data_IF_018963908581
#
_entry.id   IF_018963908581
#
_cell.length_a   1.000
_cell.length_b   1.000
_cell.length_c   1.000
_cell.angle_alpha   90.00
_cell.angle_beta   90.00
_cell.angle_gamma   90.00
#
_symmetry.space_group_name_H-M   'P 1'
#
loop_
_entity.id
_entity.type
_entity.pdbx_description
1 polymer ?
#
# COMPACT_ATOMS: atom_id res chain seq x y z
N UNK A 1 30.81 11.13 2.21
CA UNK A 1 32.09 10.03 2.08
C UNK A 1 30.97 8.88 1.78
N UNK A 2 32.10 8.08 0.30
CA UNK A 2 31.35 6.98 -0.04
C UNK A 2 31.11 5.73 1.15
N UNK A 3 29.75 5.43 1.35
CA UNK A 3 28.78 4.55 1.88
C UNK A 3 29.55 3.24 1.93
N UNK A 4 30.36 2.94 3.07
CA UNK A 4 30.88 1.45 3.27
C UNK A 4 30.02 0.62 2.56
N UNK A 5 30.72 -0.38 1.26
CA UNK A 5 29.50 -1.45 1.17
C UNK A 5 29.46 -1.98 2.15
N UNK A 6 28.18 -2.51 2.76
CA UNK A 6 27.78 -3.07 3.84
C UNK A 6 27.94 -4.64 3.42
N UNK A 7 28.34 -5.24 2.47
CA UNK A 7 28.75 -6.56 1.76
C UNK A 7 29.85 -7.25 2.18
N UNK A 8 30.79 -6.38 2.29
CA UNK A 8 32.21 -6.64 2.51
C UNK A 8 32.69 -6.86 4.37
N UNK A 9 31.56 -5.84 5.11
CA UNK A 9 32.00 -6.53 6.25
C UNK A 9 31.64 -7.79 7.38
N UNK A 10 32.45 -8.02 8.13
CA UNK A 10 32.15 -9.21 8.72
C UNK A 10 31.12 -10.15 9.40
N UNK A 11 30.26 -10.94 9.36
CA UNK A 11 29.05 -11.47 9.59
C UNK A 11 28.61 -11.62 11.29
N UNK A 12 29.69 -11.13 11.91
CA UNK A 12 29.61 -11.37 13.24
C UNK A 12 29.31 -9.52 13.90
N UNK A 13 29.15 -9.04 12.59
CA UNK A 13 28.59 -7.76 12.99
C UNK A 13 26.94 -7.54 12.70
N UNK A 14 26.51 -8.58 12.28
CA UNK A 14 24.89 -8.75 11.39
C UNK A 14 24.24 -10.10 12.48
N UNK A 15 24.83 -11.04 12.97
CA UNK A 15 24.44 -12.23 13.40
C UNK A 15 23.71 -12.01 15.21
N UNK A 16 22.75 -13.46 14.28
CA UNK A 16 22.03 -12.96 15.55
C UNK A 16 22.80 -13.99 17.00
N UNK A 17 23.28 -13.33 18.22
CA UNK A 17 24.15 -14.06 18.58
C UNK A 17 23.59 -14.86 19.98
N UNK A 18 22.31 -14.83 20.16
CA UNK A 18 21.57 -15.23 20.83
C UNK A 18 20.75 -16.73 20.32
N UNK A 19 21.32 -17.89 20.21
CA UNK A 19 20.77 -19.06 19.17
C UNK A 19 20.01 -19.94 20.77
N UNK A 20 19.21 -20.66 20.18
CA UNK A 20 18.88 -21.39 21.10
C UNK A 20 18.85 -22.66 20.08
N UNK A 21 19.14 -23.41 21.20
CA UNK A 21 19.95 -24.84 20.78
C UNK A 21 18.89 -26.08 21.41
N UNK A 22 19.47 -27.58 21.02
CA UNK A 22 18.20 -28.92 21.64
C UNK A 22 19.53 -29.54 21.22
N UNK A 23 19.63 -31.00 21.71
CA UNK A 23 20.21 -32.11 21.25
C UNK A 23 19.22 -33.48 20.40
N UNK A 24 20.12 -33.96 19.36
CA UNK A 24 19.19 -34.37 18.70
C UNK A 24 18.66 -35.52 18.79
N UNK A 25 18.74 -36.06 19.89
CA UNK A 25 17.50 -36.93 20.57
C UNK A 25 16.38 -36.67 21.59
N UNK A 26 16.62 -35.11 21.57
CA UNK A 26 15.77 -34.15 22.02
C UNK A 26 13.81 -34.65 21.75
N UNK A 27 13.13 -34.53 22.62
CA UNK A 27 11.90 -35.02 22.25
C UNK A 27 11.16 -33.96 21.09
N UNK A 28 11.12 -34.05 20.05
CA UNK A 28 10.46 -33.05 19.08
C UNK A 28 9.07 -31.96 19.17
N UNK A 29 8.59 -32.56 20.29
CA UNK A 29 7.32 -32.12 20.69
C UNK A 29 7.61 -31.25 21.76
N UNK A 30 8.73 -31.10 22.67
CA UNK A 30 9.75 -30.10 23.98
C UNK A 30 9.97 -29.17 22.73
N UNK A 31 10.95 -29.67 21.87
CA UNK A 31 11.61 -28.55 20.81
C UNK A 31 10.64 -27.42 20.02
N UNK A 32 9.25 -28.26 20.10
CA UNK A 32 8.38 -27.16 19.49
C UNK A 32 7.77 -26.39 20.32
N UNK A 33 7.51 -26.85 21.68
CA UNK A 33 6.79 -25.82 22.26
C UNK A 33 7.85 -24.87 23.19
N UNK A 34 9.06 -24.83 23.29
CA UNK A 34 10.59 -24.71 23.33
C UNK A 34 10.08 -23.11 22.15
N UNK A 35 10.07 -23.62 20.98
CA UNK A 35 10.08 -22.77 19.88
C UNK A 35 8.80 -21.83 20.18
N UNK A 36 7.47 -22.42 20.49
CA UNK A 36 5.98 -21.58 20.88
C UNK A 36 6.39 -20.78 21.51
N UNK A 37 7.05 -21.00 22.62
CA UNK A 37 7.14 -20.04 23.87
C UNK A 37 8.62 -19.04 23.65
N UNK A 38 9.28 -18.79 23.15
CA UNK A 38 9.96 -17.92 22.77
C UNK A 38 9.88 -17.76 21.64
N UNK A 39 8.83 -17.64 20.77
CA UNK A 39 8.55 -17.38 19.59
C UNK A 39 9.85 -17.50 18.19
N UNK A 40 10.34 -18.44 18.39
CA UNK A 40 11.12 -18.74 17.03
C UNK A 40 10.69 -20.32 16.20
N UNK A 41 11.14 -19.71 14.51
CA UNK A 41 10.98 -20.52 13.63
C UNK A 41 12.11 -21.31 13.02
N UNK A 42 13.11 -21.50 14.25
CA UNK A 42 13.96 -22.69 14.30
C UNK A 42 15.20 -22.83 15.46
N UNK A 43 15.61 -23.90 15.29
CA UNK A 43 16.70 -24.06 16.59
C UNK A 43 17.60 -25.50 15.67
N UNK A 44 19.18 -24.83 16.43
CA UNK A 44 20.13 -25.44 16.22
C UNK A 44 20.22 -26.62 16.91
N UNK A 45 20.72 -27.81 16.60
CA UNK A 45 21.21 -28.88 17.05
C UNK A 45 22.39 -29.48 17.46
N UNK A 46 22.62 -29.23 18.54
CA UNK A 46 24.19 -29.58 19.32
C UNK A 46 23.89 -31.48 18.89
N UNK A 47 25.57 -31.77 19.11
CA UNK A 47 26.12 -32.72 18.95
C UNK A 47 27.78 -32.42 19.62
N UNK A 48 27.61 -32.98 21.28
CA UNK A 48 28.76 -32.66 21.70
C UNK A 48 29.29 -31.43 22.20
N UNK A 49 28.45 -30.91 22.10
CA UNK A 49 28.65 -29.24 21.95
C UNK A 49 28.75 -28.81 20.99
N UNK A 50 29.18 -29.26 19.81
CA UNK A 50 29.28 -28.42 18.23
C UNK A 50 27.97 -28.51 17.60
N UNK A 51 27.86 -27.52 16.31
CA UNK A 51 26.58 -27.38 15.89
C UNK A 51 26.47 -28.17 14.98
N UNK A 52 25.93 -29.07 14.69
CA UNK A 52 25.80 -30.71 14.10
C UNK A 52 23.94 -30.68 12.89
N UNK A 53 23.05 -29.57 13.31
CA UNK A 53 22.15 -29.54 12.63
C UNK A 53 21.15 -28.48 12.72
N UNK A 54 20.24 -28.12 11.83
CA UNK A 54 19.09 -27.53 12.34
C UNK A 54 18.31 -27.89 12.15
N UNK A 55 16.81 -27.57 12.52
CA UNK A 55 15.23 -27.74 12.46
C UNK A 55 14.62 -26.30 12.46
N UNK A 56 13.40 -26.27 11.30
CA UNK A 56 12.65 -25.08 11.36
C UNK A 56 11.14 -25.75 11.28
N UNK A 57 10.22 -24.82 11.15
CA UNK A 57 8.72 -24.80 10.69
C UNK A 57 8.23 -25.36 9.41
N UNK A 58 9.37 -25.31 8.65
CA UNK A 58 9.33 -25.51 7.12
C UNK A 58 9.48 -27.39 7.60
N UNK A 59 10.08 -27.77 8.42
CA UNK A 59 10.70 -29.02 8.48
C UNK A 59 9.93 -29.85 9.54
N UNK A 60 8.62 -29.22 9.93
CA UNK A 60 7.69 -29.75 11.18
C UNK A 60 7.03 -29.82 9.59
N UNK A 61 6.14 -29.02 8.86
CA UNK A 61 5.10 -29.44 7.98
C UNK A 61 5.55 -30.23 7.01
N UNK A 62 6.43 -30.38 6.38
CA UNK A 62 7.11 -31.09 5.00
C UNK A 62 7.72 -32.64 5.58
N UNK A 63 8.00 -32.80 7.02
CA UNK A 63 8.71 -34.17 7.64
C UNK A 63 7.59 -34.45 8.39
N UNK A 64 7.05 -33.82 8.94
CA UNK A 64 6.32 -34.41 10.02
C UNK A 64 4.62 -34.67 9.62
N UNK A 65 4.33 -33.66 9.17
CA UNK A 65 2.60 -33.06 8.96
C UNK A 65 2.09 -33.72 7.68
N UNK A 66 3.13 -33.15 6.85
CA UNK A 66 2.46 -34.01 5.32
C UNK A 66 2.87 -35.39 5.08
N UNK A 67 3.93 -36.30 5.82
CA UNK A 67 3.62 -37.68 5.46
C UNK A 67 3.01 -38.14 6.81
N UNK A 68 2.25 -37.64 8.05
CA UNK A 68 1.24 -38.32 9.01
C UNK A 68 2.11 -38.97 9.88
N UNK A 69 3.11 -38.16 10.29
CA UNK A 69 3.86 -39.22 11.13
C UNK A 69 3.16 -38.19 12.86
N UNK A 70 3.66 -39.29 13.61
CA UNK A 70 3.23 -38.86 14.80
C UNK A 70 4.54 -38.27 15.62
N UNK A 71 4.21 -36.99 16.25
CA UNK A 71 5.45 -36.00 16.66
C UNK A 71 5.78 -36.33 18.23
N UNK A 72 4.69 -37.43 18.31
CA UNK A 72 5.14 -37.76 19.82
C UNK A 72 6.38 -39.12 19.52
N UNK A 73 6.29 -39.64 18.76
CA UNK A 73 7.61 -40.76 18.30
C UNK A 73 8.91 -40.45 18.03
N UNK A 74 9.01 -39.22 16.92
CA UNK A 74 10.11 -38.48 16.52
C UNK A 74 11.10 -37.21 17.64
N UNK A 75 12.04 -37.74 17.10
CA UNK A 75 13.44 -36.88 18.20
C UNK A 75 13.50 -36.02 17.06
N UNK A 76 14.37 -34.97 17.42
CA UNK A 76 14.69 -33.81 16.99
C UNK A 76 15.89 -34.02 15.62
N UNK A 77 16.69 -34.86 15.53
CA UNK A 77 17.31 -35.83 14.65
C UNK A 77 16.49 -36.40 13.61
N UNK A 78 15.73 -37.27 13.87
CA UNK A 78 14.75 -37.71 12.54
C UNK A 78 14.56 -36.57 11.47
N UNK A 79 14.01 -34.97 12.27
CA UNK A 79 13.71 -34.38 11.28
C UNK A 79 14.83 -33.25 10.69
N UNK A 80 16.16 -32.81 11.65
CA UNK A 80 16.66 -31.99 11.20
C UNK A 80 17.61 -32.27 9.80
N UNK A 81 18.17 -30.48 10.03
CA UNK A 81 19.05 -31.01 8.35
C UNK A 81 20.51 -31.09 8.75
N UNK A 82 21.14 -32.06 8.33
CA UNK A 82 22.67 -32.29 8.51
C UNK A 82 23.25 -32.85 6.92
N UNK A 83 24.54 -32.54 6.28
CA UNK A 83 24.75 -31.59 7.09
C UNK A 83 24.55 -30.30 7.35
N UNK A 84 25.33 -29.61 8.13
CA UNK A 84 24.90 -28.43 8.93
C UNK A 84 25.22 -27.35 7.64
N UNK A 85 24.44 -26.26 7.04
CA UNK A 85 25.40 -25.02 6.10
C UNK A 85 25.62 -23.95 7.27
N UNK A 86 27.35 -23.90 7.71
CA UNK A 86 27.81 -22.95 7.96
C UNK A 86 28.64 -21.90 7.56
N UNK A 87 28.83 -20.57 8.19
CA UNK A 87 29.88 -19.33 8.05
C UNK A 87 30.56 -19.20 8.75
N UNK A 88 31.84 -18.15 8.23
CA UNK A 88 32.80 -18.21 9.39
C UNK A 88 32.29 -16.67 10.01
N UNK A 89 32.32 -16.73 11.63
CA UNK A 89 31.72 -15.22 12.14
C UNK A 89 32.94 -13.84 11.26
N UNK A 90 34.47 -14.53 11.00
CA UNK A 90 35.11 -13.17 10.10
C UNK A 90 35.31 -13.32 8.73
N UNK A 91 33.93 -14.49 7.83
CA UNK A 91 33.59 -14.03 6.57
C UNK A 91 32.34 -12.85 6.35
N UNK A 92 32.38 -12.76 5.51
CA UNK A 92 32.05 -11.42 4.69
C UNK A 92 30.43 -12.04 3.95
N UNK A 93 29.89 -10.73 4.13
CA UNK A 93 28.01 -10.88 4.54
C UNK A 93 28.12 -11.42 2.85
N UNK A 94 28.72 -10.98 1.54
CA UNK A 94 27.91 -11.46 0.40
C UNK A 94 28.78 -12.64 0.14
N UNK A 95 29.14 -13.25 0.61
CA UNK A 95 29.83 -15.04 0.98
C UNK A 95 28.89 -15.77 1.92
N UNK A 96 27.82 -14.74 2.64
CA UNK A 96 26.53 -15.50 3.33
C UNK A 96 25.30 -15.47 2.42
N UNK A 97 25.21 -14.70 1.72
CA UNK A 97 24.27 -14.53 0.25
C UNK A 97 24.72 -15.75 -0.67
N UNK A 98 26.19 -15.32 -0.85
CA UNK A 98 25.85 -16.65 -2.39
C UNK A 98 25.69 -18.03 -1.80
N UNK A 99 26.42 -18.10 -0.59
CA UNK A 99 26.42 -19.17 0.46
C UNK A 99 24.53 -20.15 0.08
N UNK A 100 23.87 -19.07 0.95
CA UNK A 100 22.14 -19.34 1.19
C UNK A 100 21.22 -19.26 -0.33
N UNK A 101 22.27 -18.37 -1.15
CA UNK A 101 21.34 -18.90 -2.68
C UNK A 101 21.49 -19.99 -3.22
N UNK A 102 23.21 -20.36 -3.22
CA UNK A 102 23.42 -21.81 -4.12
C UNK A 102 23.07 -22.79 -3.23
N UNK A 103 22.94 -23.29 -1.82
CA UNK A 103 22.46 -24.24 -1.46
C UNK A 103 20.34 -24.14 -1.12
N UNK A 104 20.02 -22.88 -1.57
CA UNK A 104 18.72 -22.72 -1.78
C UNK A 104 17.95 -22.66 -0.28
N UNK A 105 18.84 -21.88 0.73
CA UNK A 105 18.62 -22.00 2.12
C UNK A 105 18.39 -20.31 2.66
N UNK A 106 18.12 -20.18 3.78
CA UNK A 106 17.53 -18.34 4.07
C UNK A 106 18.10 -18.40 5.46
N UNK A 107 18.68 -19.19 5.80
CA UNK A 107 19.99 -19.48 7.17
C UNK A 107 21.33 -19.98 7.11
N UNK A 108 22.06 -19.48 7.80
CA UNK A 108 23.42 -20.06 8.22
C UNK A 108 23.98 -19.92 9.37
N UNK A 109 24.32 -21.24 10.18
CA UNK A 109 24.84 -20.90 11.14
C UNK A 109 26.32 -20.06 11.36
N UNK A 110 26.54 -19.25 12.31
CA UNK A 110 27.53 -18.74 12.09
C UNK A 110 28.57 -19.46 13.71
N UNK A 111 29.90 -19.74 13.01
CA UNK A 111 30.59 -20.31 13.75
C UNK A 111 31.53 -19.44 13.89
N UNK A 112 32.80 -19.76 15.15
CA UNK A 112 33.63 -19.04 15.48
C UNK A 112 35.33 -19.99 15.00
N UNK A 113 36.70 -19.69 14.72
CA UNK A 113 37.49 -20.39 14.35
C UNK A 113 38.25 -21.54 15.05
N UNK A 114 37.00 -21.94 16.28
CA UNK A 114 36.88 -23.19 16.93
C UNK A 114 35.92 -24.29 16.18
N UNK A 115 35.10 -23.81 15.29
CA UNK A 115 33.75 -24.56 15.00
C UNK A 115 32.39 -24.85 16.07
N UNK A 116 32.41 -23.48 17.22
CA UNK A 116 31.81 -23.65 18.03
C UNK A 116 30.63 -22.66 17.22
N UNK A 117 29.45 -22.81 18.17
CA UNK A 117 28.64 -21.77 17.67
C UNK A 117 28.16 -20.35 17.73
N UNK A 118 28.50 -19.45 17.09
CA UNK A 118 28.98 -18.02 17.45
C UNK A 118 27.42 -16.78 16.84
N UNK A 119 26.89 -17.61 15.95
CA UNK A 119 25.19 -17.41 15.78
C UNK A 119 24.54 -17.79 14.99
N UNK A 120 23.72 -16.94 14.80
CA UNK A 120 22.69 -17.44 13.24
C UNK A 120 22.32 -16.18 12.43
N UNK A 121 22.34 -16.32 11.09
CA UNK A 121 22.46 -14.83 10.07
C UNK A 121 21.24 -15.54 8.92
N UNK A 122 20.60 -14.58 8.83
CA UNK A 122 19.04 -14.94 7.13
C UNK A 122 19.46 -13.92 6.28
N UNK A 123 19.06 -14.50 5.35
CA UNK A 123 18.95 -13.58 4.16
C UNK A 123 18.29 -12.29 4.73
N UNK A 124 17.56 -12.09 5.83
CA UNK A 124 16.73 -11.26 6.05
C UNK A 124 17.58 -9.87 6.48
N UNK A 125 18.12 -10.67 7.40
CA UNK A 125 19.12 -10.03 8.46
C UNK A 125 19.86 -9.59 7.60
N UNK A 126 20.77 -10.05 6.38
CA UNK A 126 21.34 -8.75 5.24
C UNK A 126 21.13 -8.16 4.22
N UNK A 127 19.25 -8.22 4.13
CA UNK A 127 18.63 -7.28 2.98
C UNK A 127 18.11 -6.10 4.19
N UNK A 128 18.34 -6.30 5.19
CA UNK A 128 17.99 -5.02 6.27
C UNK A 128 18.94 -4.17 6.01
N UNK A 129 20.33 -4.59 5.85
CA UNK A 129 21.59 -3.95 5.73
C UNK A 129 21.51 -2.72 4.34
N UNK A 130 20.56 -2.98 3.53
CA UNK A 130 20.41 -2.11 2.56
C UNK A 130 19.62 -0.51 2.94
N UNK A 131 20.22 0.07 3.01
CA UNK A 131 19.74 1.59 3.91
C UNK A 131 18.90 1.81 2.83
N UNK A 132 18.03 1.34 1.83
CA UNK A 132 17.26 1.46 1.12
C UNK A 132 15.86 0.16 1.05
N UNK A 133 15.93 -0.71 2.05
CA UNK A 133 15.13 -1.47 2.13
C UNK A 133 13.91 -1.23 2.69
N UNK A 134 12.74 -1.46 2.15
CA UNK A 134 11.31 -1.08 2.71
C UNK A 134 11.03 -1.34 4.13
N UNK A 135 11.97 -2.35 4.83
CA UNK A 135 11.64 -2.66 5.89
C UNK A 135 12.56 -2.00 6.89
N UNK A 136 13.64 -1.25 6.59
CA UNK A 136 14.43 -0.40 7.04
C UNK A 136 13.23 0.85 8.05
N UNK A 137 13.00 1.48 6.53
CA UNK A 137 12.33 2.57 6.25
C UNK A 137 11.18 2.24 7.37
N UNK A 138 10.49 1.20 7.32
CA UNK A 138 9.06 0.97 8.23
C UNK A 138 9.19 1.46 9.73
N UNK A 139 10.77 1.12 10.01
CA UNK A 139 11.23 1.01 11.78
C UNK A 139 11.53 2.60 11.82
N UNK A 140 11.97 3.16 10.83
CA UNK A 140 12.63 4.07 10.77
C UNK A 140 11.73 5.51 11.15
N UNK A 141 10.47 5.14 10.40
CA UNK A 141 9.06 6.19 10.85
C UNK A 141 8.42 6.16 11.93
N UNK A 142 8.61 4.71 12.63
CA UNK A 142 7.61 4.27 13.67
C UNK A 142 8.90 4.79 15.07
N UNK A 143 9.94 5.27 14.84
CA UNK A 143 11.02 5.45 15.88
C UNK A 143 11.32 7.35 15.50
N UNK A 144 10.77 7.91 14.77
CA UNK A 144 10.89 9.35 14.05
C UNK A 144 10.16 9.78 15.41
N UNK A 145 11.39 11.10 15.64
CA UNK A 145 11.00 11.98 17.19
C UNK A 145 10.60 12.96 17.18
N UNK A 146 10.23 13.40 15.71
CA UNK A 146 10.17 14.86 15.27
C UNK A 146 9.69 14.73 14.05
N UNK A 147 8.74 15.52 13.66
CA UNK A 147 8.24 16.24 12.16
C UNK A 147 9.55 16.41 11.12
N UNK A 148 10.20 17.02 11.42
CA UNK A 148 11.70 16.94 10.79
C UNK A 148 12.50 15.45 10.40
N UNK A 149 12.24 14.51 11.45
CA UNK A 149 12.71 13.22 11.17
C UNK A 149 11.54 12.50 9.74
N UNK A 150 10.76 12.80 10.08
CA UNK A 150 9.55 12.65 8.92
C UNK A 150 9.65 13.25 7.69
N UNK A 151 9.83 14.56 7.89
CA UNK A 151 10.25 15.21 6.15
C UNK A 151 11.64 14.40 5.68
N UNK A 152 12.50 13.96 6.30
CA UNK A 152 13.56 13.19 5.72
C UNK A 152 13.13 11.87 5.52
N UNK A 153 12.56 11.33 6.05
CA UNK A 153 12.02 9.61 6.04
C UNK A 153 10.87 10.16 4.33
N UNK A 154 10.11 11.16 4.40
CA UNK A 154 8.92 11.04 3.33
C UNK A 154 10.45 11.37 2.21
N UNK A 155 11.20 11.86 2.03
CA UNK A 155 12.21 12.35 1.20
C UNK A 155 13.03 10.70 0.68
N UNK A 156 12.85 9.91 1.65
CA UNK A 156 14.00 8.12 1.65
C UNK A 156 12.56 7.35 1.33
N UNK A 157 11.29 7.56 1.40
CA UNK A 157 10.43 7.04 0.31
C UNK A 157 10.31 7.55 -1.17
N UNK A 158 10.41 8.56 -1.80
CA UNK A 158 10.96 9.32 -2.60
C UNK A 158 11.92 8.03 -3.59
N UNK A 159 13.20 8.25 -2.97
CA UNK A 159 14.25 7.91 -3.10
C UNK A 159 14.20 6.45 -3.49
N UNK A 160 13.50 5.47 -2.51
CA UNK A 160 12.88 4.16 -2.29
C UNK A 160 12.25 4.35 -3.87
N UNK A 161 11.50 4.54 -4.08
CA UNK A 161 10.76 4.48 -5.78
C UNK A 161 11.46 4.33 -6.54
N UNK A 162 12.48 5.42 -6.79
CA UNK A 162 13.69 6.10 -7.50
C UNK A 162 14.37 4.46 -7.84
N UNK A 163 14.87 3.87 -6.69
CA UNK A 163 15.57 3.12 -7.03
C UNK A 163 15.07 1.68 -7.63
N UNK A 164 13.57 1.44 -6.91
CA UNK A 164 13.07 0.72 -7.27
C UNK A 164 11.99 0.84 -8.81
N UNK A 165 11.80 1.74 -9.15
CA UNK A 165 11.47 1.76 -10.19
C UNK A 165 12.23 1.54 -11.88
N UNK A 166 12.20 0.40 -12.61
CA UNK A 166 12.65 -0.01 -13.23
C UNK A 166 13.80 -1.61 -13.10
N UNK A 167 12.97 -2.52 -11.37
CA UNK A 167 13.34 -3.46 -11.39
C UNK A 167 12.73 -4.50 -11.25
N UNK A 168 11.79 -4.62 -12.40
CA UNK A 168 10.64 -5.24 -12.56
C UNK A 168 9.34 -5.48 -11.50
N UNK A 169 9.72 -4.96 -10.62
CA UNK A 169 8.20 -5.08 -9.63
C UNK A 169 7.05 -4.91 -10.26
N UNK A 170 6.02 -5.70 -9.79
CA UNK A 170 4.45 -5.05 -10.64
C UNK A 170 4.28 -3.97 -9.84
N UNK A 171 3.53 -3.18 -11.04
CA UNK A 171 2.62 -1.58 -10.02
C UNK A 171 2.34 -1.64 -9.57
N UNK A 172 1.48 -2.67 -8.97
CA UNK A 172 0.42 -3.22 -8.15
C UNK A 172 1.16 -2.90 -6.72
N UNK A 173 2.36 -3.63 -6.57
CA UNK A 173 3.03 -4.12 -5.23
C UNK A 173 4.19 -2.51 -5.28
N UNK A 174 4.10 -1.81 -6.16
CA UNK A 174 5.25 -0.60 -5.99
C UNK A 174 3.98 0.26 -5.24
N UNK A 175 2.89 -0.03 -5.86
CA UNK A 175 1.71 1.45 -5.72
C UNK A 175 1.55 1.20 -3.85
N UNK A 176 1.30 -0.41 -3.97
CA UNK A 176 0.70 -0.50 -2.38
C UNK A 176 2.06 -0.55 -1.25
N UNK A 177 3.42 -0.43 -1.77
CA UNK A 177 4.49 -0.01 -1.03
C UNK A 177 4.22 1.38 -0.73
N UNK A 178 4.10 2.13 -1.38
CA UNK A 178 4.40 4.01 -1.75
C UNK A 178 2.83 4.24 -0.31
N UNK A 179 1.47 3.65 -0.72
CA UNK A 179 0.61 3.70 -0.30
C UNK A 179 0.75 3.51 1.48
N UNK A 180 1.59 2.22 1.83
CA UNK A 180 1.79 1.70 3.04
C UNK A 180 2.20 2.88 3.30
N UNK A 181 3.59 3.41 3.13
CA UNK A 181 4.63 3.90 3.71
C UNK A 181 3.93 5.20 4.73
N UNK A 182 3.05 5.49 2.75
CA UNK A 182 2.63 7.02 3.18
C UNK A 182 1.92 7.26 4.28
N UNK A 183 1.35 6.14 4.64
CA UNK A 183 -0.04 5.79 5.59
C UNK A 183 0.79 5.60 7.22
N UNK A 184 2.00 5.17 7.03
CA UNK A 184 2.36 4.75 8.35
C UNK A 184 3.62 6.33 8.92
N UNK A 185 3.85 7.10 7.16
CA UNK A 185 4.22 8.92 8.02
C UNK A 185 3.16 9.25 8.87
N UNK A 186 1.74 9.11 8.04
CA UNK A 186 0.67 10.06 8.82
C UNK A 186 0.60 9.06 10.26
N UNK A 187 0.31 7.93 10.09
CA UNK A 187 0.30 7.76 11.62
C UNK A 187 1.14 8.38 12.74
N UNK A 188 2.13 8.34 12.46
CA UNK A 188 3.17 8.58 13.45
C UNK A 188 2.91 10.14 13.39
N UNK A 189 3.38 10.97 12.07
CA UNK A 189 2.48 12.38 12.37
C UNK A 189 1.19 12.36 13.61
N UNK A 190 0.57 12.10 13.30
CA UNK A 190 -0.66 11.72 14.23
C UNK A 190 -0.09 11.45 15.65
N UNK A 191 0.80 10.78 16.12
CA UNK A 191 1.15 9.96 17.25
C UNK A 191 2.25 11.21 17.72
N UNK A 192 3.09 12.25 17.14
CA UNK A 192 3.60 13.25 17.59
C UNK A 192 3.07 14.38 17.85
N UNK A 193 2.20 14.46 17.28
CA UNK A 193 1.21 15.61 17.86
C UNK A 193 0.92 15.26 18.80
N UNK A 194 -0.03 14.19 19.21
CA UNK A 194 -0.81 13.83 20.10
C UNK A 194 0.20 13.55 21.41
N UNK A 195 1.59 13.09 21.19
CA UNK A 195 2.04 13.26 22.31
C UNK A 195 2.66 14.61 23.01
N UNK A 196 3.00 15.44 21.69
CA UNK A 196 3.27 16.76 22.11
C UNK A 196 2.70 17.74 22.82
N UNK A 197 1.42 18.46 21.78
CA UNK A 197 0.80 19.47 21.89
C UNK A 197 -0.70 18.62 22.28
N UNK A 198 -1.43 17.45 21.86
CA UNK A 198 -2.41 17.56 21.86
C UNK A 198 -2.91 16.39 22.90
N UNK A 199 -2.76 15.84 24.15
CA UNK A 199 -2.25 14.78 24.89
C UNK A 199 -3.52 14.22 25.47
N UNK A 200 -4.54 15.77 25.36
CA UNK A 200 -5.71 16.03 25.83
C UNK A 200 -7.10 15.77 24.76
N UNK A 201 -6.32 14.98 23.58
CA UNK A 201 -7.33 15.00 22.35
C UNK A 201 -8.17 13.72 22.75
N UNK A 202 -9.67 13.99 22.67
CA UNK A 202 -10.50 12.87 22.49
C UNK A 202 -10.11 11.61 21.71
N UNK A 203 -10.35 10.64 22.18
CA UNK A 203 -10.66 9.03 20.93
C UNK A 203 -11.29 9.08 20.37
N UNK A 204 -12.80 9.54 20.84
CA UNK A 204 -13.95 9.25 20.17
C UNK A 204 -14.15 10.19 18.36
N UNK A 205 -12.84 9.69 17.65
CA UNK A 205 -13.08 10.51 16.69
C UNK A 205 -12.10 9.52 15.46
N UNK A 206 -12.38 9.49 14.02
CA UNK A 206 -11.62 8.81 13.22
C UNK A 206 -11.18 10.36 12.16
N UNK A 207 -9.68 9.90 12.14
CA UNK A 207 -8.94 10.67 10.77
C UNK A 207 -8.96 9.62 9.95
N UNK A 208 -9.45 10.17 8.56
CA UNK A 208 -10.33 9.19 7.24
C UNK A 208 -9.24 10.04 6.05
N UNK A 209 -8.72 9.00 5.12
CA UNK A 209 -8.56 9.31 4.27
C UNK A 209 -9.17 8.62 2.58
N UNK A 210 -9.19 9.53 1.62
CA UNK A 210 -10.04 9.66 0.55
C UNK A 210 -9.69 9.37 -0.73
N UNK A 211 -10.38 8.98 -1.76
CA UNK A 211 -9.89 8.94 -3.20
C UNK A 211 -8.45 7.99 -3.11
N UNK A 212 -7.85 8.33 -3.90
CA UNK A 212 -6.43 7.08 -4.14
C UNK A 212 -5.84 7.11 -3.29
N UNK A 213 -5.83 8.09 -1.61
CA UNK A 213 -5.41 7.60 -0.82
C UNK A 213 -6.27 6.76 -0.08
N UNK A 214 -7.29 6.53 -0.01
CA UNK A 214 -8.68 5.92 0.65
C UNK A 214 -8.63 4.01 0.18
N UNK A 215 -8.38 4.44 -1.24
CA UNK A 215 -8.12 3.32 -2.10
C UNK A 215 -6.51 2.55 -1.92
N UNK A 216 -5.69 3.09 -1.25
CA UNK A 216 -3.92 2.47 -1.45
C UNK A 216 -3.37 2.79 -2.86
N UNK A 217 -4.27 3.75 -3.77
CA UNK A 217 -3.70 4.06 -4.93
C UNK A 217 -2.63 5.24 -4.96
N UNK A 218 -2.02 5.45 -4.14
CA UNK A 218 -0.96 6.96 -4.18
C UNK A 218 0.37 6.30 -5.19
N UNK A 219 0.66 7.52 -5.94
CA UNK A 219 2.17 7.82 -6.49
C UNK A 219 3.08 8.78 -5.82
N UNK A 220 3.79 9.13 -6.56
CA UNK A 220 4.59 10.31 -6.34
C UNK A 220 4.18 11.63 -6.19
N UNK A 221 3.21 11.75 -7.28
CA UNK A 221 2.21 13.09 -6.63
C UNK A 221 0.53 12.83 -6.26
N UNK A 222 0.53 13.15 -4.71
CA UNK A 222 -0.51 13.20 -4.47
C UNK A 222 -0.86 14.20 -3.74
N UNK A 223 -1.90 14.77 -3.96
CA UNK A 223 -2.47 15.63 -2.86
C UNK A 223 -3.07 15.10 -1.03
N UNK A 224 -3.62 16.14 -0.17
CA UNK A 224 -4.52 15.63 0.99
C UNK A 224 -5.63 15.37 0.46
N UNK A 225 -6.12 13.94 0.58
CA UNK A 225 -8.20 13.89 0.41
C UNK A 225 -8.10 13.45 1.96
N UNK A 226 -8.76 14.18 3.16
CA UNK A 226 -9.10 13.39 4.10
C UNK A 226 -9.49 14.45 5.04
N UNK A 227 -10.29 13.57 6.17
CA UNK A 227 -11.78 14.16 6.76
C UNK A 227 -11.56 13.81 8.24
N UNK A 228 -12.31 14.24 8.78
CA UNK A 228 -12.66 13.78 10.16
C UNK A 228 -14.12 13.48 10.55
N UNK A 229 -14.37 12.28 11.75
CA UNK A 229 -15.38 11.92 11.54
C UNK A 229 -15.67 11.98 13.11
N UNK A 230 -16.37 12.55 14.20
CA UNK A 230 -16.70 12.35 15.37
C UNK A 230 -17.70 11.95 15.70
N UNK A 231 -18.14 11.72 17.43
CA UNK A 231 -19.00 10.95 18.11
C UNK A 231 -20.36 12.32 18.63
N UNK A 232 -21.17 12.22 18.34
CA UNK A 232 -22.17 12.67 18.85
C UNK A 232 -22.08 13.58 19.56
N UNK A 233 -21.53 13.17 20.88
CA UNK A 233 -21.64 13.23 21.76
C UNK A 233 -20.54 14.24 22.70
N UNK A 234 -19.55 14.47 21.77
CA UNK A 234 -18.37 15.45 22.08
C UNK A 234 -18.50 16.98 22.80
N UNK A 235 -18.43 17.37 23.86
CA UNK A 235 -18.71 18.52 23.96
C UNK A 235 -17.66 19.93 23.16
N UNK A 236 -18.48 21.09 23.31
CA UNK A 236 -17.98 22.37 22.41
C UNK A 236 -16.29 22.46 22.69
N UNK A 237 -15.76 22.05 23.66
CA UNK A 237 -13.83 22.51 24.01
C UNK A 237 -13.31 20.63 23.33
N UNK A 238 -14.20 19.88 23.32
CA UNK A 238 -13.43 18.77 22.60
C UNK A 238 -13.33 18.85 20.79
N UNK A 239 -14.87 19.31 20.29
CA UNK A 239 -14.51 19.34 19.30
C UNK A 239 -13.85 21.00 18.51
N UNK A 240 -13.51 22.08 19.45
CA UNK A 240 -13.07 22.83 18.97
C UNK A 240 -11.22 22.09 19.54
N UNK A 241 -11.13 21.68 20.44
CA UNK A 241 -9.56 20.90 20.28
C UNK A 241 -9.29 20.26 19.07
N UNK A 242 -10.32 19.44 18.67
CA UNK A 242 -10.05 18.49 17.17
C UNK A 242 -10.04 19.63 16.07
N UNK A 243 -10.52 20.63 16.01
CA UNK A 243 -10.43 21.70 15.17
C UNK A 243 -8.91 22.29 15.28
N UNK A 244 -8.22 22.71 16.53
CA UNK A 244 -6.63 22.76 16.46
C UNK A 244 -5.79 21.87 15.75
N UNK A 245 -6.88 20.14 16.28
CA UNK A 245 -5.62 19.40 15.94
C UNK A 245 -5.42 19.18 14.79
N UNK A 246 -6.76 19.36 13.96
CA UNK A 246 -6.69 19.22 12.22
C UNK A 246 -5.97 20.15 11.49
N UNK A 247 -6.20 21.69 12.03
CA UNK A 247 -5.27 22.78 11.22
C UNK A 247 -3.78 22.36 11.69
N UNK A 248 -2.87 21.81 12.45
CA UNK A 248 -1.38 21.64 12.81
C UNK A 248 -1.30 20.36 11.75
N UNK A 249 -2.08 19.41 12.11
CA UNK A 249 -2.14 18.23 11.32
C UNK A 249 -1.82 18.48 9.65
N UNK A 250 -2.64 19.45 9.70
CA UNK A 250 -2.67 19.52 7.62
C UNK A 250 -1.53 20.87 7.45
N UNK A 251 -1.02 21.27 8.45
CA UNK A 251 0.53 22.01 8.22
C UNK A 251 1.19 21.46 8.11
N UNK A 252 1.76 20.26 9.13
CA UNK A 252 2.39 19.67 9.51
C UNK A 252 2.79 18.38 8.53
N UNK A 253 1.77 18.28 7.94
CA UNK A 253 1.88 17.31 6.34
C UNK A 253 2.14 18.09 5.04
N UNK A 254 1.84 19.24 5.09
CA UNK A 254 2.36 20.21 4.01
C UNK A 254 3.75 20.35 4.32
N UNK A 255 4.43 20.83 5.62
CA UNK A 255 5.88 20.41 6.22
C UNK A 255 6.84 19.51 6.01
N UNK A 256 5.63 18.58 5.70
CA UNK A 256 7.04 17.12 4.87
C UNK A 256 7.00 16.77 3.83
N UNK A 257 6.09 18.07 2.76
CA UNK A 257 6.21 18.09 1.41
C UNK A 257 5.08 17.13 0.90
N UNK A 258 3.75 17.42 1.37
CA UNK A 258 2.10 16.75 1.05
C UNK A 258 1.50 18.01 0.81
N UNK A 259 1.26 18.21 -0.65
CA UNK A 259 0.61 19.80 -0.44
C UNK A 259 -1.18 19.82 -0.62
N UNK A 260 -1.56 21.01 -0.26
CA UNK A 260 -2.77 20.87 0.13
C UNK A 260 -3.51 20.61 -1.02
N UNK A 261 -4.62 20.12 -0.66
CA UNK A 261 -5.81 19.52 -1.80
C UNK A 261 -6.10 20.63 -2.49
N UNK A 262 -5.83 20.63 -3.86
CA UNK A 262 -6.86 21.76 -4.58
C UNK A 262 -8.21 22.25 -4.27
N UNK A 263 -8.67 21.09 -4.08
CA UNK A 263 -10.40 21.21 -4.17
C UNK A 263 -11.04 21.48 -2.44
N UNK A 264 -9.87 21.76 -1.64
CA UNK A 264 -10.40 22.08 0.05
C UNK A 264 -10.52 20.78 0.41
N UNK A 265 -10.54 19.83 -0.14
CA UNK A 265 -10.86 18.24 0.88
C UNK A 265 -9.86 18.02 1.90
N UNK A 266 -9.78 18.75 3.15
CA UNK A 266 -8.76 18.41 4.20
C UNK A 266 -9.92 19.24 5.53
N UNK A 267 -9.56 18.13 6.57
CA UNK A 267 -9.89 17.78 7.85
C UNK A 267 -9.43 19.24 8.29
N UNK A 268 -8.90 20.05 8.37
CA UNK A 268 -8.71 21.77 8.75
C UNK A 268 -10.26 22.55 8.75
N UNK A 269 -10.94 22.17 6.93
CA UNK A 269 -11.91 22.62 6.79
C UNK A 269 -13.28 22.24 7.51
N UNK A 270 -14.10 22.90 7.92
CA UNK A 270 -15.23 23.03 8.63
C UNK A 270 -15.95 21.61 7.68
N UNK A 271 -16.14 21.67 6.56
CA UNK A 271 -16.79 21.04 5.17
C UNK A 271 -16.69 19.23 5.95
N UNK A 272 -15.23 18.87 6.48
CA UNK A 272 -14.56 18.16 6.51
C UNK A 272 -14.69 17.24 7.90
N UNK A 273 -14.96 18.07 8.59
CA UNK A 273 -14.64 17.16 10.03
C UNK A 273 -16.55 17.67 10.48
N UNK A 274 -16.99 16.72 11.06
CA UNK A 274 -18.73 16.48 11.51
C UNK A 274 -18.77 15.45 12.60
N UNK A 275 -19.71 15.53 13.02
CA UNK A 275 -20.42 14.50 13.87
C UNK A 275 -21.17 13.37 13.10
N UNK A 276 -20.69 12.02 13.33
CA UNK A 276 -21.38 10.84 12.62
C UNK A 276 -22.84 11.19 12.01
N UNK A 277 -23.88 11.60 12.75
CA UNK A 277 -24.80 12.23 12.55
C UNK A 277 -25.26 13.75 11.64
N UNK A 278 -24.47 14.34 11.17
CA UNK A 278 -24.32 15.63 10.48
C UNK A 278 -23.76 14.76 9.54
N UNK A 279 -22.66 13.61 9.74
CA UNK A 279 -22.19 12.89 7.94
C UNK A 279 -23.19 12.38 7.08
N UNK A 280 -24.16 12.14 7.84
CA UNK A 280 -25.25 10.82 7.10
C UNK A 280 -26.29 12.26 6.78
N UNK A 281 -26.08 13.37 7.30
CA UNK A 281 -27.12 14.23 6.70
C UNK A 281 -26.69 14.43 5.03
N UNK A 282 -25.28 15.15 5.72
CA UNK A 282 -24.38 15.31 4.55
C UNK A 282 -24.24 14.57 3.56
N UNK A 283 -24.01 12.88 3.25
CA UNK A 283 -24.09 12.12 2.50
C UNK A 283 -25.21 11.99 2.16
N UNK A 284 -26.56 12.25 2.57
CA UNK A 284 -28.00 12.04 2.32
C UNK A 284 -28.13 13.15 1.51
N UNK A 285 -27.18 14.60 1.71
CA UNK A 285 -27.89 15.41 0.82
C UNK A 285 -27.39 15.03 -0.78
N UNK A 286 -26.10 14.37 -0.67
CA UNK A 286 -24.97 14.17 -1.95
C UNK A 286 -26.19 13.36 -2.67
N UNK A 287 -26.39 11.83 -2.12
CA UNK A 287 -26.74 11.04 -2.64
C UNK A 287 -28.31 11.25 -3.25
N UNK A 288 -29.34 12.29 -2.87
CA UNK A 288 -30.82 12.45 -3.17
C UNK A 288 -30.92 13.60 -3.98
N UNK A 289 -29.46 14.62 -3.91
CA UNK A 289 -29.52 16.01 -5.09
C UNK A 289 -28.36 15.85 -5.39
N UNK A 290 -28.40 15.56 -6.95
CA UNK A 290 -27.65 14.60 -7.36
C UNK A 290 -26.81 16.07 -8.72
N UNK A 291 -26.62 17.27 -8.01
CA UNK A 291 -25.86 18.32 -8.67
C UNK A 291 -24.28 17.31 -9.47
N UNK A 292 -23.75 18.26 -10.48
CA UNK A 292 -21.76 17.50 -10.42
C UNK A 292 -21.52 17.71 -9.44
N UNK A 293 -21.78 18.76 -8.60
CA UNK A 293 -20.78 18.90 -7.26
C UNK A 293 -21.09 17.88 -6.54
N UNK A 294 -21.76 17.58 -6.46
CA UNK A 294 -22.66 16.86 -5.40
C UNK A 294 -22.22 14.90 -5.47
N UNK A 295 -22.04 14.97 -7.02
CA UNK A 295 -21.64 13.74 -7.59
C UNK A 295 -20.32 13.76 -7.21
N UNK A 296 -19.61 14.22 -7.52
CA UNK A 296 -17.89 14.36 -7.92
C UNK A 296 -17.67 14.00 -6.46
N UNK A 297 -18.14 15.17 -5.36
CA UNK A 297 -17.86 15.09 -3.41
C UNK A 297 -18.38 13.77 -3.09
N UNK A 298 -19.49 13.25 -3.19
CA UNK A 298 -20.18 11.99 -2.83
C UNK A 298 -19.34 10.91 -3.35
N UNK A 299 -18.89 10.80 -4.97
CA UNK A 299 -18.28 9.97 -5.52
C UNK A 299 -16.56 9.65 -4.40
N UNK A 300 -16.09 10.68 -4.20
CA UNK A 300 -14.62 10.56 -4.04
C UNK A 300 -14.95 10.30 -2.49
N UNK A 301 -15.91 10.78 -1.38
CA UNK A 301 -16.32 10.12 0.09
C UNK A 301 -16.42 8.74 0.02
N UNK A 302 -16.95 8.60 -0.94
CA UNK A 302 -16.98 6.22 -0.67
C UNK A 302 -16.17 5.97 -1.06
N UNK A 303 -15.05 6.69 -1.37
CA UNK A 303 -13.87 6.03 -0.89
C UNK A 303 -12.94 6.06 0.47
N UNK A 304 -13.83 6.53 1.17
CA UNK A 304 -13.67 6.58 2.89
C UNK A 304 -12.53 5.68 3.42
N UNK A 305 -11.78 5.61 3.98
CA UNK A 305 -10.88 4.55 4.65
C UNK A 305 -10.64 5.63 6.18
N UNK A 306 -10.66 4.57 6.97
CA UNK A 306 -10.02 4.88 8.79
C UNK A 306 -8.68 4.67 8.51
N UNK A 307 -7.53 5.69 8.89
CA UNK A 307 -6.22 6.06 9.47
C UNK A 307 -6.27 5.74 10.41
N UNK A 308 -6.39 6.62 10.95
CA UNK A 308 -6.63 6.63 12.80
C UNK A 308 -7.51 6.67 13.42
N UNK A 309 -7.78 6.29 14.85
CA UNK A 309 -9.32 6.74 15.50
C UNK A 309 -10.30 4.94 15.31
N UNK A 310 -11.54 5.57 15.18
CA UNK A 310 -12.35 5.20 15.32
C UNK A 310 -13.08 4.16 14.16
N UNK A 311 -13.04 2.95 13.58
CA UNK A 311 -13.70 2.34 12.55
C UNK A 311 -14.98 2.24 12.35
N UNK A 312 -15.80 1.97 13.52
CA UNK A 312 -17.04 1.73 13.68
C UNK A 312 -17.53 2.96 13.03
N UNK A 313 -17.25 4.35 13.10
CA UNK A 313 -17.72 5.42 13.02
C UNK A 313 -18.01 5.57 11.22
N UNK A 314 -17.06 5.05 10.61
CA UNK A 314 -16.68 4.67 8.68
C UNK A 314 -17.49 3.36 8.91
N UNK A 315 -17.98 2.32 9.23
CA UNK A 315 -18.50 1.39 9.01
C UNK A 315 -20.05 2.04 8.89
N UNK A 316 -20.20 2.42 10.31
CA UNK A 316 -21.62 3.20 10.36
C UNK A 316 -21.98 4.28 9.21
N UNK A 317 -21.29 4.64 7.94
CA UNK A 317 -21.26 6.18 7.06
C UNK A 317 -21.50 4.42 5.76
N UNK A 318 -20.84 4.10 5.74
CA UNK A 318 -20.77 3.10 4.79
C UNK A 318 -22.33 2.15 4.41
N UNK A 319 -22.70 1.22 5.63
CA UNK A 319 -24.11 1.38 5.91
C UNK A 319 -25.22 2.08 5.90
N UNK A 320 -25.41 3.49 5.78
CA UNK A 320 -25.79 4.58 5.75
C UNK A 320 -25.79 4.76 4.37
N UNK A 321 -24.45 4.55 3.76
CA UNK A 321 -24.82 5.03 1.98
C UNK A 321 -25.49 4.08 1.55
N UNK A 322 -25.14 2.82 1.95
CA UNK A 322 -25.20 1.64 1.06
C UNK A 322 -26.83 1.25 1.32
N UNK A 323 -28.24 2.05 2.52
CA UNK A 323 -29.46 1.37 2.71
C UNK A 323 -29.82 2.90 2.37
N UNK A 324 -29.12 3.59 1.55
CA UNK A 324 -29.63 5.01 0.55
C UNK A 324 -29.53 4.53 -1.03
N UNK A 325 -28.67 4.20 -1.37
CA UNK A 325 -28.69 3.52 -2.72
C UNK A 325 -29.46 2.72 -2.94
N UNK A 326 -29.91 2.05 -1.92
CA UNK A 326 -30.87 0.98 -2.40
C UNK A 326 -31.89 1.51 -2.86
N UNK A 327 -32.58 2.98 -2.17
CA UNK A 327 -33.79 3.81 -2.50
C UNK A 327 -33.82 4.69 -3.61
N UNK A 328 -32.62 5.06 -4.17
CA UNK A 328 -32.77 6.00 -5.06
C UNK A 328 -30.95 5.92 -5.92
N UNK A 329 -31.50 5.24 -7.15
CA UNK A 329 -30.83 4.48 -8.16
C UNK A 329 -30.19 5.50 -9.53
N UNK A 330 -31.08 7.09 -8.61
CA UNK A 330 -30.34 8.19 -9.79
C UNK A 330 -28.70 9.02 -9.50
N UNK A 331 -28.49 8.44 -8.13
CA UNK A 331 -27.01 9.05 -8.22
C UNK A 331 -26.17 7.69 -8.22
N UNK A 332 -26.19 6.50 -8.66
CA UNK A 332 -25.67 5.75 -9.41
C UNK A 332 -25.51 5.80 -11.13
N UNK A 333 -26.65 6.38 -10.97
CA UNK A 333 -26.89 6.63 -12.56
C UNK A 333 -25.82 7.92 -12.84
N UNK A 334 -25.97 8.95 -12.68
CA UNK A 334 -25.41 10.20 -12.47
C UNK A 334 -23.60 10.28 -12.14
N UNK A 335 -23.38 9.31 -11.12
CA UNK A 335 -22.33 8.90 -10.64
C UNK A 335 -21.53 8.39 -12.20
N UNK A 336 -21.83 7.08 -12.65
CA UNK A 336 -21.50 6.49 -13.89
C UNK A 336 -21.69 7.37 -14.60
N UNK A 337 -22.35 8.67 -15.39
CA UNK A 337 -21.75 9.23 -16.26
C UNK A 337 -21.26 10.57 -15.68
N UNK A 338 -20.39 10.30 -14.88
CA UNK A 338 -19.25 11.48 -14.81
C UNK A 338 -18.25 11.11 -15.17
N UNK A 339 -17.61 9.78 -15.14
CA UNK A 339 -16.62 9.04 -15.80
C UNK A 339 -16.74 9.10 -17.61
N UNK A 340 -17.99 9.24 -18.07
CA UNK A 340 -18.02 10.11 -19.26
C UNK A 340 -17.97 11.39 -20.04
N UNK A 341 -17.49 12.41 -19.19
CA UNK A 341 -17.03 13.20 -19.39
C UNK A 341 -15.26 13.27 -19.49
N UNK A 342 -15.04 12.44 -18.93
CA UNK A 342 -13.36 11.59 -19.14
C UNK A 342 -13.33 10.64 -20.33
N UNK A 343 -13.58 11.49 -21.54
CA UNK A 343 -13.40 10.45 -22.67
C UNK A 343 -11.84 10.19 -22.84
N UNK A 344 -11.89 9.47 -23.14
CA UNK A 344 -10.56 9.12 -23.83
C UNK A 344 -9.51 9.61 -25.03
N UNK A 345 -8.70 10.65 -25.20
CA UNK A 345 -8.35 10.95 -25.70
C UNK A 345 -8.06 10.80 -27.39
N UNK A 346 -8.81 9.51 -27.94
CA UNK A 346 -8.21 9.22 -29.08
C UNK A 346 -8.85 9.91 -30.46
N UNK A 347 -8.38 9.94 -31.50
CA UNK A 347 -8.98 10.41 -32.73
C UNK A 347 -8.84 9.21 -33.49
N UNK A 348 -8.66 10.21 -34.80
CA UNK A 348 -9.15 9.25 -36.28
C UNK A 348 -8.01 8.20 -36.44
N UNK A 349 -8.26 6.79 -36.27
CA UNK A 349 -7.00 5.85 -36.64
C UNK A 349 -6.82 6.03 -35.19
N UNK A 350 -7.15 6.05 -33.70
CA UNK A 350 -6.39 5.86 -32.70
C UNK A 350 -5.43 6.93 -32.23
N UNK A 351 -5.28 7.97 -32.83
CA UNK A 351 -4.11 8.86 -32.33
C UNK A 351 -4.11 9.61 -31.41
N UNK A 352 -3.77 9.59 -30.63
CA UNK A 352 -3.69 9.92 -29.12
C UNK A 352 -3.66 11.83 -29.31
N UNK A 353 -5.09 12.43 -28.59
CA UNK A 353 -4.90 13.72 -28.56
C UNK A 353 -4.07 14.71 -27.13
N UNK A 354 -3.55 15.52 -27.47
CA UNK A 354 -2.34 16.26 -26.31
C UNK A 354 -3.27 17.40 -26.11
N UNK A 355 -2.94 17.84 -24.92
CA UNK A 355 -3.20 19.06 -24.01
C UNK A 355 -2.83 20.15 -25.61
N UNK A 356 -3.76 21.41 -26.23
CA UNK A 356 -3.74 22.08 -26.95
C UNK A 356 -2.41 23.71 -26.53
N UNK A 357 -2.72 24.10 -25.10
CA UNK A 357 -2.74 25.36 -24.76
C UNK A 357 -2.48 24.48 -23.28
N UNK A 358 -1.71 25.84 -22.56
CA UNK A 358 -1.43 25.94 -21.38
C UNK A 358 0.00 25.12 -20.61
N UNK A 359 -0.27 25.21 -19.18
CA UNK A 359 2.15 24.73 -19.03
C UNK A 359 1.88 23.58 -19.84
N UNK A 360 1.00 22.23 -19.99
CA UNK A 360 1.34 21.00 -20.07
C UNK A 360 0.84 21.33 -22.13
N UNK A 361 1.17 21.76 -22.62
CA UNK A 361 0.94 21.66 -23.98
C UNK A 361 1.77 20.71 -24.49
N UNK A 362 1.06 20.07 -25.58
CA UNK A 362 2.11 18.92 -26.20
C UNK A 362 1.89 17.84 -25.43
N UNK A 363 1.47 17.31 -24.20
CA UNK A 363 1.27 16.18 -22.82
C UNK A 363 -0.09 15.56 -23.17
N UNK A 364 -0.23 14.35 -22.36
CA UNK A 364 -1.07 14.04 -21.71
C UNK A 364 -1.41 13.95 -20.46
N UNK A 365 -2.59 14.50 -19.91
CA UNK A 365 -2.93 13.96 -18.28
C UNK A 365 -3.68 12.90 -18.62
N UNK A 366 -2.76 11.49 -17.95
CA UNK A 366 -3.12 10.39 -17.90
C UNK A 366 -4.07 9.69 -16.84
N UNK A 367 -4.38 10.87 -15.98
CA UNK A 367 -5.58 10.72 -15.06
C UNK A 367 -6.79 10.85 -15.70
N UNK A 368 -6.71 11.82 -16.52
CA UNK A 368 -8.02 12.20 -17.07
C UNK A 368 -8.31 11.73 -18.33
N UNK A 369 -6.98 11.03 -18.76
CA UNK A 369 -6.90 10.19 -20.24
C UNK A 369 -7.65 8.75 -19.69
N UNK A 370 -7.74 7.98 -18.92
CA UNK A 370 -7.95 6.48 -18.50
C UNK A 370 -8.40 6.44 -17.15
N UNK A 371 -7.54 6.39 -16.24
CA UNK A 371 -7.25 6.29 -14.66
C UNK A 371 -8.92 6.63 -14.52
N UNK A 372 -9.12 8.18 -14.24
CA UNK A 372 -10.57 8.66 -13.70
C UNK A 372 -11.47 8.25 -13.96
N UNK A 373 -11.35 7.68 -15.59
CA UNK A 373 -12.73 6.16 -16.30
C UNK A 373 -12.86 5.58 -15.59
N UNK A 374 -12.06 4.44 -15.24
CA UNK A 374 -11.70 3.22 -14.74
C UNK A 374 -12.46 3.13 -13.12
N UNK A 375 -11.20 4.03 -12.28
CA UNK A 375 -11.57 4.23 -10.72
C UNK A 375 -13.33 4.48 -10.57
N UNK A 376 -13.66 5.73 -11.24
CA UNK A 376 -14.88 5.74 -10.99
C UNK A 376 -16.31 4.78 -11.32
N UNK A 377 -15.83 4.24 -12.74
CA UNK A 377 -16.79 2.96 -13.69
C UNK A 377 -16.85 2.02 -12.33
N UNK A 378 -15.41 1.72 -11.74
CA UNK A 378 -15.54 0.38 -11.12
C UNK A 378 -16.06 0.69 -9.83
N UNK A 379 -15.68 1.92 -9.55
CA UNK A 379 -16.68 2.40 -7.97
C UNK A 379 -18.06 2.41 -7.90
N UNK A 380 -18.80 2.92 -9.59
CA UNK A 380 -20.24 2.98 -9.78
C UNK A 380 -20.66 1.59 -9.21
N UNK A 381 -20.08 0.43 -10.20
CA UNK A 381 -20.77 -1.48 -10.02
C UNK A 381 -20.31 -1.59 -8.65
N UNK A 382 -18.83 -0.85 -8.07
CA UNK A 382 -18.87 -1.66 -6.84
C UNK A 382 -19.93 -1.26 -5.50
N UNK A 383 -20.53 0.26 -5.80
CA UNK A 383 -21.38 0.80 -5.15
C UNK A 383 -22.89 0.01 -5.52
N UNK A 384 -23.26 -0.23 -6.15
CA UNK A 384 -24.39 -1.02 -7.30
C UNK A 384 -24.50 -2.56 -6.12
N UNK A 385 -23.08 -3.47 -6.49
CA UNK A 385 -22.99 -4.63 -5.55
C UNK A 385 -22.69 -4.46 -4.21
N UNK A 386 -22.76 -3.52 -3.68
CA UNK A 386 -22.35 -3.45 -2.10
C UNK A 386 -20.92 -4.17 -1.76
N UNK A 387 -19.94 -3.77 -2.55
CA UNK A 387 -18.94 -4.49 -2.39
C UNK A 387 -17.51 -3.04 -2.51
N UNK A 388 -17.84 -2.23 -1.72
CA UNK A 388 -16.75 -0.80 -1.93
C UNK A 388 -15.24 -0.99 -1.47
N UNK A 389 -15.18 -2.44 -0.40
CA UNK A 389 -13.60 -2.51 0.15
C UNK A 389 -12.41 -2.76 -0.69
N UNK A 390 -11.72 -2.10 -0.51
CA UNK A 390 -10.16 -2.15 -0.86
C UNK A 390 -9.78 -1.26 -2.09
N UNK A 391 -8.99 -1.49 -3.01
CA UNK A 391 -8.09 -0.90 -4.01
C UNK A 391 -9.79 -1.23 -5.64
N UNK A 392 -9.31 -0.33 -6.21
CA UNK A 392 -9.94 -0.61 -7.61
C UNK A 392 -9.72 -1.94 -8.36
N UNK A 393 -8.02 -2.52 -7.86
CA UNK A 393 -7.93 -3.87 -8.22
C UNK A 393 -8.76 -5.07 -7.51
N UNK A 394 -9.24 -4.82 -5.97
CA UNK A 394 -9.41 -5.99 -5.16
C UNK A 394 -11.51 -5.87 -5.76
N UNK A 395 -11.76 -4.44 -6.26
CA UNK A 395 -13.10 -3.76 -6.46
C UNK A 395 -13.27 -5.36 -7.91
N UNK A 396 -12.64 -4.98 -8.62
CA UNK A 396 -11.99 -5.86 -9.97
C UNK A 396 -12.78 -7.07 -9.69
N UNK A 397 -11.86 -7.57 -8.82
CA UNK A 397 -12.25 -9.22 -8.20
C UNK A 397 -13.69 -9.37 -7.99
N UNK A 398 -13.43 -8.71 -6.99
CA UNK A 398 -15.36 -8.60 -6.15
C UNK A 398 -15.93 -8.75 -7.27
N UNK A 399 -16.45 -7.73 -8.29
CA UNK A 399 -17.12 -7.71 -9.04
C UNK A 399 -17.66 -9.07 -10.25
N UNK A 400 -15.72 -9.56 -10.55
CA UNK A 400 -15.78 -10.88 -11.03
C UNK A 400 -16.79 -11.82 -10.50
N UNK A 401 -16.24 -12.42 -8.91
CA UNK A 401 -16.90 -13.07 -8.20
C UNK A 401 -18.71 -12.89 -7.91
N UNK A 402 -18.77 -11.62 -7.78
CA UNK A 402 -20.67 -11.39 -8.10
C UNK A 402 -21.21 -11.42 -9.47
N UNK A 403 -20.27 -11.81 -10.55
CA UNK A 403 -21.21 -12.12 -11.60
C UNK A 403 -21.01 -10.45 -12.66
N UNK A 404 -20.95 -9.63 -11.93
CA UNK A 404 -21.08 -8.40 -12.60
C UNK A 404 -20.26 -8.26 -13.72
N UNK A 405 -18.80 -8.14 -13.87
CA UNK A 405 -17.94 -8.47 -14.80
C UNK A 405 -17.12 -9.75 -15.22
N UNK A 406 -17.29 -9.62 -16.67
CA UNK A 406 -16.32 -11.08 -17.55
C UNK A 406 -15.11 -11.44 -16.91
N UNK A 407 -14.77 -12.28 -16.64
CA UNK A 407 -13.41 -12.73 -15.98
C UNK A 407 -12.55 -12.29 -17.45
N UNK A 408 -12.67 -12.27 -18.50
CA UNK A 408 -11.87 -11.73 -19.73
C UNK A 408 -11.56 -9.96 -19.79
N UNK A 409 -12.83 -9.63 -19.38
CA UNK A 409 -12.98 -8.09 -19.51
C UNK A 409 -12.54 -7.71 -18.40
N UNK A 410 -12.64 -8.54 -17.26
CA UNK A 410 -11.44 -7.58 -16.00
C UNK A 410 -10.14 -8.01 -15.82
N UNK A 411 -9.37 -9.14 -17.08
CA UNK A 411 -8.01 -9.32 -16.99
C UNK A 411 -7.78 -7.99 -18.07
N UNK A 412 -8.05 -7.72 -18.86
CA UNK A 412 -7.85 -6.73 -20.20
C UNK A 412 -8.07 -5.06 -19.19
N UNK A 413 -8.88 -4.87 -18.72
CA UNK A 413 -9.08 -3.94 -17.40
C UNK A 413 -8.03 -3.68 -16.66
N UNK A 414 -8.08 -4.38 -15.73
CA UNK A 414 -6.79 -4.73 -14.89
C UNK A 414 -5.52 -3.99 -15.79
N UNK A 415 -4.86 -5.17 -16.73
CA UNK A 415 -3.69 -4.70 -17.54
C UNK A 415 -3.75 -3.22 -17.84
N UNK A 416 -4.73 -2.83 -18.54
CA UNK A 416 -5.25 -1.54 -18.91
C UNK A 416 -4.83 -0.41 -17.82
N UNK A 417 -5.49 -0.89 -16.43
CA UNK A 417 -5.14 0.41 -15.27
C UNK A 417 -3.94 0.40 -14.95
N UNK A 418 -3.03 -1.04 -14.36
CA UNK A 418 -1.50 -1.15 -14.33
C UNK A 418 -0.79 -0.14 -15.51
N UNK A 419 -0.83 -0.83 -16.80
CA UNK A 419 -0.27 0.00 -17.40
C UNK A 419 -0.27 1.53 -17.31
N UNK A 420 -1.40 2.30 -17.07
CA UNK A 420 -1.72 3.43 -17.07
C UNK A 420 -1.29 3.86 -15.87
N UNK A 421 -1.41 3.46 -14.61
CA UNK A 421 -0.64 3.62 -13.27
C UNK A 421 0.88 3.63 -13.69
N UNK A 422 1.30 2.69 -13.90
CA UNK A 422 2.93 2.26 -14.53
C UNK A 422 3.33 3.55 -15.36
N UNK A 423 2.56 3.85 -15.93
CA UNK A 423 3.31 5.12 -17.37
C UNK A 423 2.84 6.13 -16.02
N UNK A 424 2.08 6.90 -15.76
CA UNK A 424 2.11 7.96 -14.94
C UNK A 424 2.97 7.69 -13.70
N UNK A 425 3.30 6.77 -12.82
CA UNK A 425 4.62 6.72 -12.24
C UNK A 425 5.64 6.67 -12.71
N UNK A 426 6.10 5.93 -13.82
CA UNK A 426 7.59 6.13 -14.41
C UNK A 426 7.55 8.26 -15.20
N UNK A 427 7.00 8.43 -15.98
CA UNK A 427 6.55 9.77 -15.91
C UNK A 427 7.15 10.54 -15.01
N UNK A 428 6.31 10.81 -13.31
CA UNK A 428 7.08 10.85 -12.26
C UNK A 428 8.26 10.65 -11.90
N UNK A 429 8.96 9.60 -12.01
CA UNK A 429 10.29 9.32 -11.48
C UNK A 429 11.42 9.98 -12.03
N UNK A 430 10.70 10.22 -13.45
CA UNK A 430 11.52 10.81 -14.86
C UNK A 430 11.63 12.38 -14.47
N UNK A 431 10.69 12.82 -13.97
CA UNK A 431 10.94 14.13 -13.48
C UNK A 431 11.62 14.59 -12.34
N UNK A 432 11.20 13.75 -11.22
CA UNK A 432 11.83 13.83 -10.00
C UNK A 432 14.04 13.64 -10.49
N UNK A 433 14.02 12.34 -11.02
CA UNK A 433 15.75 12.35 -11.67
C UNK A 433 16.14 13.77 -12.35
N UNK A 434 14.90 14.31 -13.18
CA UNK A 434 15.58 15.80 -13.61
C UNK A 434 15.45 16.77 -12.67
N UNK A 435 14.95 16.72 -11.45
CA UNK A 435 14.75 18.18 -10.23
C UNK A 435 13.62 18.42 -10.65
N UNK A 436 12.60 18.08 -11.14
CA UNK A 436 11.62 18.48 -11.49
C UNK A 436 10.08 18.38 -10.73
N UNK A 437 9.38 18.47 -10.43
CA UNK A 437 7.65 18.50 -9.81
C UNK A 437 7.12 17.28 -10.73
N UNK A 438 6.75 16.27 -9.54
CA UNK A 438 5.89 15.19 -9.94
C UNK A 438 4.30 15.66 -10.63
N UNK A 439 3.76 15.43 -11.95
CA UNK A 439 2.44 15.50 -12.14
C UNK A 439 2.15 14.30 -13.08
N UNK A 440 0.51 14.82 -13.37
CA UNK A 440 0.09 13.56 -14.54
C UNK A 440 0.41 13.48 -16.01
N UNK A 441 1.38 14.59 -16.04
CA UNK A 441 1.43 15.09 -17.44
C UNK A 441 2.11 13.80 -17.92
N UNK A 442 2.10 13.23 -19.38
CA UNK A 442 3.24 12.27 -19.75
C UNK A 442 3.17 12.86 -20.88
N UNK A 443 4.82 13.21 -21.68
CA UNK A 443 5.03 13.49 -23.13
C UNK A 443 4.99 12.25 -23.78
N UNK A 444 4.08 11.84 -25.10
CA UNK A 444 4.29 10.88 -25.58
C UNK A 444 5.90 10.33 -26.25
N UNK A 445 6.55 11.33 -26.38
CA UNK A 445 8.25 11.31 -26.94
C UNK A 445 9.14 10.82 -26.32
N UNK A 446 8.37 10.92 -24.60
CA UNK A 446 9.22 9.73 -23.89
C UNK A 446 9.67 8.39 -24.09
N UNK A 447 7.93 7.63 -24.47
CA UNK A 447 7.91 6.50 -24.71
C UNK A 447 8.29 5.92 -26.33
N UNK A 448 8.55 4.70 -26.05
CA UNK A 448 8.94 4.15 -27.43
C UNK A 448 7.51 3.99 -28.26
N UNK A 449 7.98 3.52 -29.53
CA UNK A 449 6.52 2.51 -30.20
C UNK A 449 5.93 1.75 -29.79
N UNK A 450 6.12 0.71 -29.43
CA UNK A 450 5.90 -0.28 -28.53
C UNK A 450 4.65 0.68 -27.35
N UNK A 451 5.46 1.24 -26.25
CA UNK A 451 5.14 1.85 -25.68
C UNK A 451 3.79 2.69 -26.13
N UNK A 452 3.77 3.67 -26.91
CA UNK A 452 2.60 4.13 -27.66
C UNK A 452 1.51 3.34 -28.05
N UNK A 453 1.80 1.68 -28.78
CA UNK A 453 1.33 0.89 -28.94
C UNK A 453 0.26 0.56 -27.76
N UNK A 454 0.58 0.20 -26.58
CA UNK A 454 0.21 0.01 -25.79
C UNK A 454 -0.42 1.03 -24.95
N UNK A 455 0.00 2.06 -24.71
CA UNK A 455 -1.28 3.23 -24.15
C UNK A 455 -1.95 3.27 -25.20
N UNK A 456 -2.40 2.97 -26.89
CA UNK A 456 -3.25 3.45 -27.32
C UNK A 456 -4.36 1.56 -26.91
N UNK A 457 -3.84 0.76 -26.69
CA UNK A 457 -4.49 -0.11 -26.68
C UNK A 457 -5.44 -0.38 -25.44
N UNK A 458 -4.48 0.24 -24.04
CA UNK A 458 -5.11 0.71 -22.83
C UNK A 458 -5.96 1.77 -22.94
N UNK A 459 -6.20 2.46 -23.86
CA UNK A 459 -6.92 3.67 -23.84
C UNK A 459 -8.44 3.31 -24.86
N UNK A 460 -7.93 2.09 -25.65
CA UNK A 460 -9.10 1.58 -26.40
C UNK A 460 -9.99 0.97 -25.37
N UNK A 461 -9.12 0.31 -24.16
CA UNK A 461 -10.21 -0.78 -23.43
C UNK A 461 -11.03 0.23 -22.70
N UNK A 462 -10.18 1.08 -21.99
CA UNK A 462 -11.26 2.24 -21.44
C UNK A 462 -12.17 2.47 -22.05
N UNK A 463 -12.44 2.42 -23.79
CA UNK A 463 -13.41 3.19 -24.26
C UNK A 463 -14.48 2.48 -24.16
N UNK A 464 -14.10 0.76 -24.28
CA UNK A 464 -14.86 -0.43 -24.44
C UNK A 464 -15.46 -0.44 -22.82
N UNK A 465 -14.81 -0.14 -21.95
CA UNK A 465 -15.39 -0.08 -20.73
C UNK A 465 -16.51 0.96 -20.18
N UNK A 466 -16.18 1.89 -20.80
CA UNK A 466 -17.63 3.23 -20.87
C UNK A 466 -18.87 2.63 -21.82
N UNK A 467 -18.41 2.22 -22.80
CA UNK A 467 -19.33 1.69 -23.07
C UNK A 467 -20.07 0.86 -22.49
N UNK A 468 -19.45 -0.29 -21.99
CA UNK A 468 -19.85 -1.28 -20.76
C UNK A 468 -21.23 -0.54 -20.10
N UNK A 469 -20.23 0.48 -19.34
CA UNK A 469 -20.90 1.12 -17.84
C UNK A 469 -22.04 1.91 -18.73
N UNK A 470 -22.42 2.62 -19.58
CA UNK A 470 -23.16 3.72 -20.64
C UNK A 470 -24.44 2.60 -20.94
N UNK A 471 -24.15 1.18 -21.06
CA UNK A 471 -25.31 0.28 -21.77
C UNK A 471 -25.66 -0.15 -20.16
N UNK A 472 -24.89 -0.61 -19.16
CA UNK A 472 -25.07 -0.98 -17.76
C UNK A 472 -26.22 -0.08 -16.92
N UNK A 473 -25.47 1.08 -16.80
CA UNK A 473 -26.64 2.29 -16.32
C UNK A 473 -27.79 2.55 -16.89
N UNK A 474 -27.76 2.42 -18.37
CA UNK A 474 -28.83 2.71 -19.62
C UNK A 474 -28.52 4.82 -19.90
N UNK A 475 -27.46 4.96 -19.54
CA UNK A 475 -26.98 6.22 -19.54
C UNK A 475 -27.75 6.92 -20.65
N UNK A 476 -28.03 6.19 -21.90
CA UNK A 476 -28.86 7.13 -23.03
C UNK A 476 -29.80 7.33 -22.84
N UNK A 477 -30.52 6.75 -21.85
CA UNK A 477 -31.98 7.43 -21.42
C UNK A 477 -31.93 8.46 -20.68
N UNK A 478 -30.89 8.85 -20.27
CA UNK A 478 -30.97 10.31 -19.30
C UNK A 478 -31.05 11.74 -20.09
N UNK A 479 -31.73 12.60 -20.10
CA UNK A 479 -31.96 13.58 -20.54
C UNK A 479 -30.45 14.73 -19.64
N UNK A 480 -29.58 15.28 -20.54
CA UNK A 480 -29.01 15.99 -19.96
C UNK A 480 -29.53 17.28 -19.43
#
# INVERSE_FOLDING_TARGET
MAEENQFFRPVRDFCQRQVMTCGAGDSLVSAVSTMRERNISSMVVLRDGMPDGIFTDRDLRNKVVAPGHSPLELAVGDIMHSPLATIGEDDVLYEALYRMSRLKIHRLVVIDDQGALAGIITDTDILRLQAHSPHQLVLDIEKAASIDDLRTLHARIQNLVLHLSGTGIPIRDMVRLIANLNDQVLIRLIALLRADEYADLTNDFAFVVMGSEGRGEQTLSTDQDNAIIHGDGLSAAEIARLEAFSHDLIEALISIGVPPCSGGIMARNPEWRRSLSDWKMELNRWLTTPKPENVMTGSMFMDLRTLYGRDDLVRSLREHAFARLGTDQGFLMRMAQNMTHFLPPLGWFGKIKLEKAGPHRGKLDIKKAGIFAITDGVKALAMEARKLDGSTHDRIEMLVEAGVIKPQDARDLLASFDFLVMTRLRSQVDALRAGAEPTNHVALETLNVMQQGELRLALEQVAKFQGFIKHHFRLHLMRD
#
